data_IF_183424684677
#
_entry.id   IF_183424684677
#
_cell.length_a   1.000
_cell.length_b   1.000
_cell.length_c   1.000
_cell.angle_alpha   90.00
_cell.angle_beta   90.00
_cell.angle_gamma   90.00
#
_symmetry.space_group_name_H-M   'P 1'
#
loop_
_entity.id
_entity.type
_entity.pdbx_description
1 polymer ?
#
# COMPACT_ATOMS: atom_id res chain seq x y z
N UNK A 1 1.75 2.70 3.30
CA UNK A 1 2.17 2.59 4.67
C UNK A 1 3.37 3.40 5.28
N UNK A 2 4.47 3.19 4.22
CA UNK A 2 6.23 3.17 4.80
C UNK A 2 6.24 4.69 4.21
N UNK A 3 5.85 5.64 3.64
CA UNK A 3 5.54 6.85 3.19
C UNK A 3 6.44 7.61 4.05
N UNK A 4 7.79 8.50 4.12
CA UNK A 4 8.50 9.64 5.01
C UNK A 4 7.29 10.55 4.65
N UNK A 5 6.35 10.48 5.27
CA UNK A 5 4.89 11.50 5.97
C UNK A 5 4.74 11.29 7.36
N UNK A 6 4.33 12.19 7.94
CA UNK A 6 4.02 12.16 9.52
C UNK A 6 3.03 11.31 9.66
N UNK A 7 2.92 9.93 10.18
CA UNK A 7 2.19 8.64 10.48
C UNK A 7 0.21 9.22 11.03
N UNK A 8 0.50 10.75 11.72
CA UNK A 8 -1.16 11.26 11.69
C UNK A 8 -1.71 12.06 10.92
N UNK A 9 -0.88 11.87 9.91
CA UNK A 9 -1.68 12.55 8.06
C UNK A 9 -1.50 11.78 7.22
N UNK A 10 -1.38 10.49 7.12
CA UNK A 10 -1.29 9.57 6.36
C UNK A 10 -2.19 8.87 6.81
N UNK A 11 -3.24 8.31 5.82
CA UNK A 11 -4.39 7.41 6.04
C UNK A 11 -4.71 7.12 4.63
N UNK A 12 -4.50 5.45 4.39
CA UNK A 12 -4.06 4.13 3.31
C UNK A 12 -5.56 3.63 3.69
N UNK A 13 -6.19 3.66 2.35
CA UNK A 13 -7.43 3.26 2.32
C UNK A 13 -7.10 2.17 1.72
N UNK A 14 -7.41 0.57 1.86
CA UNK A 14 -7.69 -0.42 0.43
C UNK A 14 -9.05 -0.47 0.23
N UNK A 15 -9.51 -0.62 -1.32
CA UNK A 15 -10.85 -1.28 -1.52
C UNK A 15 -10.61 -2.65 -2.21
N UNK A 16 -11.58 -3.34 -1.54
CA UNK A 16 -11.94 -4.57 -1.85
C UNK A 16 -12.97 -4.91 -3.15
N UNK A 17 -13.08 -5.12 -3.74
CA UNK A 17 -14.06 -4.96 -4.56
C UNK A 17 -15.15 -6.52 -4.87
N UNK A 18 -14.52 -7.24 -4.40
CA UNK A 18 -15.08 -8.46 -3.90
C UNK A 18 -15.51 -9.11 -2.79
N UNK A 19 -15.47 -8.16 -2.21
CA UNK A 19 -15.53 -8.58 -0.87
C UNK A 19 -15.39 -9.99 0.06
N UNK A 20 -13.38 -10.09 -0.53
CA UNK A 20 -12.82 -11.53 0.05
C UNK A 20 -12.14 -11.39 1.30
N UNK A 21 -12.53 -11.87 2.15
CA UNK A 21 -12.26 -12.67 3.36
C UNK A 21 -10.58 -12.69 3.71
N UNK A 22 -10.40 -13.10 2.50
CA UNK A 22 -8.91 -13.73 2.06
C UNK A 22 -7.84 -12.03 2.09
N UNK A 23 -8.35 -11.19 1.15
CA UNK A 23 -7.71 -10.15 1.23
C UNK A 23 -8.37 -9.09 2.67
N UNK A 24 -8.80 -9.22 3.07
CA UNK A 24 -9.17 -9.02 4.80
C UNK A 24 -8.12 -9.23 5.57
N UNK A 25 -8.08 -10.55 5.88
CA UNK A 25 -6.68 -11.14 6.43
C UNK A 25 -5.28 -10.63 6.33
N UNK A 26 -5.18 -11.36 4.80
CA UNK A 26 -4.25 -10.49 4.33
C UNK A 26 -3.75 -9.34 4.65
N UNK A 27 -4.53 -7.96 4.49
CA UNK A 27 -4.22 -6.87 5.03
C UNK A 27 -4.15 -6.74 6.30
N UNK A 28 -4.70 -7.51 7.13
CA UNK A 28 -4.64 -7.61 8.71
C UNK A 28 -2.74 -7.65 8.85
N UNK A 29 -2.48 -9.03 8.30
CA UNK A 29 -1.19 -9.53 8.79
C UNK A 29 -0.51 -8.98 7.67
N UNK A 30 -0.58 -8.13 6.95
CA UNK A 30 0.68 -7.08 6.24
C UNK A 30 0.36 -5.74 6.98
N UNK A 31 -0.21 -5.11 7.98
CA UNK A 31 -0.55 -4.21 9.02
C UNK A 31 0.10 -4.96 10.04
N UNK A 32 0.38 -5.94 10.33
CA UNK A 32 0.85 -6.82 11.58
C UNK A 32 2.62 -6.56 12.00
N UNK A 33 2.94 -6.58 10.20
CA UNK A 33 4.13 -6.56 9.91
C UNK A 33 4.64 -5.18 9.92
N UNK A 34 3.93 -4.31 9.02
CA UNK A 34 4.16 -3.23 8.64
C UNK A 34 4.65 -2.56 9.96
N UNK A 35 4.32 -3.01 11.16
CA UNK A 35 5.04 -1.98 12.80
C UNK A 35 6.17 -2.58 12.51
N UNK A 36 6.72 -3.42 12.34
CA UNK A 36 8.32 -4.19 12.46
C UNK A 36 9.26 -3.12 11.11
N UNK A 37 7.97 -3.63 9.98
CA UNK A 37 8.94 -3.21 8.86
C UNK A 37 9.22 -0.53 8.97
N UNK A 38 8.27 -0.46 9.41
CA UNK A 38 8.28 0.66 9.09
C UNK A 38 9.28 1.43 9.76
N UNK A 39 9.34 1.04 11.02
CA UNK A 39 10.73 1.61 12.08
C UNK A 39 11.96 1.56 11.35
N UNK A 40 12.04 -0.04 11.21
CA UNK A 40 13.56 -0.48 10.72
C UNK A 40 13.95 0.45 9.50
N UNK A 41 13.22 0.61 8.20
CA UNK A 41 13.15 1.31 7.35
C UNK A 41 13.15 2.77 7.53
N UNK A 42 13.15 2.89 8.44
CA UNK A 42 13.28 4.86 8.87
C UNK A 42 14.66 4.71 9.73
N UNK A 43 14.57 4.00 10.71
CA UNK A 43 15.86 3.71 11.14
C UNK A 43 17.33 3.73 10.28
N UNK A 44 17.03 2.95 9.04
CA UNK A 44 18.60 2.88 8.54
C UNK A 44 18.16 3.41 7.29
N UNK A 45 17.16 4.59 7.06
CA UNK A 45 16.66 5.07 5.99
C UNK A 45 16.95 4.35 4.32
N UNK A 46 16.56 3.36 4.36
CA UNK A 46 16.49 2.37 3.38
C UNK A 46 15.78 3.11 2.23
N UNK A 47 15.61 3.45 0.83
CA UNK A 47 15.20 3.85 -0.07
C UNK A 47 13.89 3.13 -0.41
N UNK A 48 14.34 1.84 -0.95
CA UNK A 48 12.86 1.46 -0.94
C UNK A 48 11.79 1.30 0.18
N UNK A 49 10.59 1.74 -0.02
CA UNK A 49 9.74 1.39 0.48
C UNK A 49 9.23 0.01 0.82
N UNK A 50 8.92 -0.95 -0.22
CA UNK A 50 8.65 -2.11 -0.67
C UNK A 50 9.67 -3.53 0.37
N UNK A 51 8.99 -4.51 1.01
CA UNK A 51 10.08 -5.45 1.42
C UNK A 51 10.62 -6.33 0.01
N UNK A 52 9.85 -6.51 -1.01
CA UNK A 52 10.02 -7.72 -1.67
C UNK A 52 10.90 -6.95 -2.37
N UNK A 53 11.04 -5.98 -2.90
CA UNK A 53 11.86 -5.37 -3.79
C UNK A 53 13.41 -5.50 -3.16
N UNK A 54 13.61 -5.07 -1.59
CA UNK A 54 14.37 -5.05 -0.59
C UNK A 54 15.40 -6.40 -0.93
N UNK A 55 14.33 -7.47 -0.29
CA UNK A 55 14.93 -8.59 -0.12
C UNK A 55 15.39 -9.08 -1.59
N UNK A 56 14.44 -9.09 -2.26
CA UNK A 56 14.79 -9.74 -3.94
C UNK A 56 16.43 -8.95 -3.88
N UNK A 57 16.77 -7.30 -3.93
CA UNK A 57 17.96 -7.23 -4.63
C UNK A 57 19.03 -7.88 -4.49
N UNK A 58 19.48 -7.89 -4.88
CA UNK A 58 21.19 -9.01 -4.81
C UNK A 58 22.26 -8.09 -4.18
N UNK A 59 22.15 -7.73 -3.23
CA UNK A 59 23.38 -7.13 -2.40
C UNK A 59 24.24 -6.04 -3.01
N UNK A 60 23.55 -5.05 -3.74
CA UNK A 60 23.94 -3.62 -4.11
C UNK A 60 23.81 -2.54 -3.26
N UNK A 61 22.69 -2.88 -2.19
CA UNK A 61 22.49 -1.73 -1.03
C UNK A 61 23.72 -1.47 -0.66
N UNK A 62 23.71 -0.59 -0.31
CA UNK A 62 25.38 0.14 0.34
C UNK A 62 25.71 0.20 1.72
N UNK A 63 25.02 -1.45 2.21
CA UNK A 63 24.80 -2.22 3.67
C UNK A 63 26.30 -2.96 4.28
N UNK A 64 27.33 -2.63 3.38
CA UNK A 64 28.52 -3.16 3.72
C UNK A 64 29.13 -2.10 4.37
N UNK A 65 28.87 -0.99 4.38
CA UNK A 65 29.15 0.44 5.46
C UNK A 65 28.26 0.15 6.82
N UNK A 66 26.99 -0.64 7.02
CA UNK A 66 26.74 -0.63 7.76
C UNK A 66 26.83 -1.72 8.59
N UNK A 67 27.03 -0.99 10.05
CA UNK A 67 27.45 -2.19 11.06
C UNK A 67 27.24 -3.63 11.32
N UNK A 68 27.69 -4.38 12.09
CA UNK A 68 27.11 -5.65 12.45
C UNK A 68 26.31 -5.89 13.11
N UNK A 69 25.45 -4.61 13.92
CA UNK A 69 24.36 -4.45 14.77
C UNK A 69 23.03 -4.25 12.98
N UNK A 70 22.96 -3.71 12.28
CA UNK A 70 22.27 -3.51 10.93
C UNK A 70 22.27 -5.04 10.40
N UNK A 71 23.39 -5.49 10.34
CA UNK A 71 23.32 -6.99 9.51
C UNK A 71 22.35 -7.86 10.46
N UNK A 72 22.40 -7.97 11.70
CA UNK A 72 21.76 -8.52 12.86
C UNK A 72 20.06 -8.62 12.56
N UNK A 73 20.06 -6.84 12.44
CA UNK A 73 18.44 -6.25 12.58
C UNK A 73 18.01 -6.98 10.92
N UNK A 74 18.43 -6.71 10.21
CA UNK A 74 18.31 -6.93 8.49
C UNK A 74 17.72 -8.54 8.73
N UNK A 75 18.95 -9.67 9.19
CA UNK A 75 18.59 -10.91 9.25
C UNK A 75 17.32 -10.87 9.79
N UNK A 76 16.80 -10.27 11.01
CA UNK A 76 15.76 -11.22 11.55
C UNK A 76 14.62 -10.15 11.13
N UNK A 77 14.71 -9.17 10.42
CA UNK A 77 13.33 -8.48 9.03
C UNK A 77 13.37 -9.35 8.14
N UNK A 78 14.33 -10.13 7.53
CA UNK A 78 14.24 -10.45 6.53
C UNK A 78 13.55 -12.21 6.99
N UNK A 79 13.77 -12.99 8.24
CA UNK A 79 13.23 -13.91 9.21
C UNK A 79 11.60 -13.52 9.15
N UNK A 80 11.26 -12.60 10.00
CA UNK A 80 9.72 -11.30 10.03
C UNK A 80 9.18 -11.70 8.64
N UNK A 81 9.62 -10.87 7.24
CA UNK A 81 9.06 -11.36 6.01
C UNK A 81 8.42 -12.72 5.49
N UNK A 82 9.65 -13.38 5.98
CA UNK A 82 9.37 -15.07 5.24
C UNK A 82 8.03 -15.92 6.04
N UNK A 83 7.96 -15.46 7.57
CA UNK A 83 6.74 -15.86 7.80
C UNK A 83 5.60 -15.24 7.26
N UNK A 84 5.63 -13.44 7.25
CA UNK A 84 4.26 -13.01 6.74
C UNK A 84 4.05 -13.27 5.33
N UNK A 85 5.09 -13.89 4.13
CA UNK A 85 4.95 -14.54 3.34
C UNK A 85 3.96 -15.91 3.66
N UNK A 86 4.77 -16.87 4.02
CA UNK A 86 4.46 -17.82 4.55
C UNK A 86 2.60 -18.21 5.01
N UNK A 87 2.16 -17.03 6.13
CA UNK A 87 1.18 -16.34 6.60
C UNK A 87 0.10 -16.24 5.22
N UNK A 88 0.72 -15.12 4.75
CA UNK A 88 -0.48 -14.83 3.38
C UNK A 88 -0.57 -16.17 2.56
N UNK A 89 0.56 -17.30 1.79
CA UNK A 89 0.50 -18.37 1.11
C UNK A 89 -0.66 -19.24 2.09
N UNK A 90 -0.33 -19.03 3.85
CA UNK A 90 -1.76 -19.96 4.22
C UNK A 90 -2.92 -19.62 4.12
N UNK A 91 -2.93 -18.46 4.33
CA UNK A 91 -4.67 -17.99 4.14
C UNK A 91 -4.86 -17.84 2.43
N UNK A 92 -4.26 -17.76 1.34
CA UNK A 92 -4.65 -17.52 0.01
C UNK A 92 -4.72 -19.07 -0.47
N UNK A 93 -3.90 -19.95 0.60
CA UNK A 93 -4.35 -21.62 -0.47
C UNK A 93 -4.81 -22.10 0.82
N UNK A 94 -5.34 -21.80 1.95
CA UNK A 94 -6.48 -22.32 2.75
C UNK A 94 -7.49 -21.34 2.48
N UNK A 95 -8.58 -22.41 1.72
CA UNK A 95 -10.07 -22.24 1.95
C UNK A 95 -10.34 -21.60 3.05
N UNK A 96 -10.30 -20.18 3.73
CA UNK A 96 -10.71 -19.54 4.80
C UNK A 96 -12.41 -20.17 5.03
N UNK A 97 -12.68 -21.74 5.39
CA UNK A 97 -13.72 -22.50 5.85
C UNK A 97 -14.11 -21.46 6.78
N UNK A 98 -15.02 -20.05 6.92
CA UNK A 98 -15.63 -19.89 7.99
C UNK A 98 -17.00 -20.53 7.16
N UNK A 99 -17.42 -20.71 7.67
CA UNK A 99 -19.17 -21.44 7.12
C UNK A 99 -20.21 -20.33 6.69
N UNK A 100 -19.46 -18.84 6.35
CA UNK A 100 -20.42 -18.21 5.16
C UNK A 100 -20.28 -18.22 4.31
N UNK A 101 -21.84 -18.92 3.82
CA UNK A 101 -22.12 -19.09 2.31
C UNK A 101 -21.23 -18.78 1.06
N UNK A 102 -20.71 -19.43 0.19
CA UNK A 102 -19.90 -18.82 -1.07
C UNK A 102 -20.44 -17.20 -0.90
N UNK A 103 -19.20 -16.67 -1.06
CA UNK A 103 -19.62 -15.19 -0.54
C UNK A 103 -20.15 -15.08 -2.05
N UNK A 104 -20.97 -14.44 -2.49
CA UNK A 104 -21.61 -14.02 -3.97
C UNK A 104 -20.88 -12.43 -4.37
N UNK A 105 -19.63 -12.06 -4.81
CA UNK A 105 -19.09 -11.45 -5.09
C UNK A 105 -19.85 -10.22 -6.11
N UNK A 106 -21.14 -10.69 -6.51
CA UNK A 106 -22.02 -9.72 -7.16
C UNK A 106 -22.47 -9.58 -5.86
N UNK A 107 -22.86 -10.51 -4.95
CA UNK A 107 -24.17 -9.99 -4.08
C UNK A 107 -23.40 -10.09 -2.32
N UNK A 108 -23.03 -8.91 -1.58
CA UNK A 108 -22.20 -8.87 -0.22
C UNK A 108 -22.69 -7.50 0.01
N UNK A 109 -22.65 -7.05 1.46
CA UNK A 109 -23.01 -6.23 2.17
C UNK A 109 -21.58 -5.30 1.88
N UNK A 110 -21.23 -4.09 2.59
CA UNK A 110 -20.34 -3.34 3.13
C UNK A 110 -19.73 -4.00 3.87
N UNK A 111 -18.85 -3.78 4.23
CA UNK A 111 -17.83 -3.91 5.10
C UNK A 111 -16.49 -2.92 5.21
N UNK A 112 -16.34 -2.09 6.13
CA UNK A 112 -15.45 -1.21 6.80
C UNK A 112 -14.61 -1.35 7.57
N UNK A 113 -13.57 -1.74 8.07
CA UNK A 113 -12.47 -1.41 9.27
C UNK A 113 -11.34 -0.83 9.31
N UNK A 114 -11.18 -0.33 10.14
CA UNK A 114 -10.03 0.48 10.48
C UNK A 114 -9.17 -0.35 11.14
N UNK A 115 -8.02 -1.01 10.47
CA UNK A 115 -7.19 -1.84 11.48
C UNK A 115 -6.30 -1.27 12.08
N UNK A 116 -6.28 -1.39 13.28
CA UNK A 116 -5.23 -0.60 14.48
C UNK A 116 -5.34 -1.43 15.46
N UNK A 117 -4.44 -1.28 16.95
CA UNK A 117 -4.40 -2.10 17.99
C UNK A 117 -4.00 -1.16 19.06
N UNK A 118 -4.60 -1.19 20.05
CA UNK A 118 -5.41 0.10 20.71
C UNK A 118 -3.23 0.24 22.01
N UNK A 119 -2.54 -1.40 21.68
CA UNK A 119 -1.17 -0.79 22.78
C UNK A 119 0.33 -0.54 21.86
N UNK A 120 -0.21 -0.21 20.86
CA UNK A 120 1.36 0.20 19.91
C UNK A 120 2.10 1.38 20.59
N UNK A 121 2.73 0.83 20.40
CA UNK A 121 4.36 2.14 21.26
C UNK A 121 4.70 2.79 19.55
N UNK A 122 4.36 2.47 18.50
CA UNK A 122 4.48 3.00 16.96
C UNK A 122 3.66 3.56 16.75
N UNK A 123 3.64 4.66 16.44
CA UNK A 123 2.94 5.86 15.87
C UNK A 123 2.77 5.07 14.21
N UNK A 124 1.80 4.46 13.84
CA UNK A 124 1.40 4.12 12.70
C UNK A 124 0.44 4.71 11.63
N UNK A 125 0.74 5.00 10.17
CA UNK A 125 -0.90 5.37 9.73
C UNK A 125 -2.05 4.38 9.76
N UNK A 126 -2.98 5.41 9.93
CA UNK A 126 -4.27 4.21 10.11
C UNK A 126 -4.16 3.72 8.82
N UNK A 127 -4.82 2.59 8.77
CA UNK A 127 -5.54 1.72 7.64
C UNK A 127 -6.75 1.73 7.45
N UNK A 128 -7.30 1.66 6.27
CA UNK A 128 -8.66 1.40 6.79
C UNK A 128 -8.87 0.46 4.96
N UNK A 129 -9.41 -0.66 5.71
CA UNK A 129 -9.96 -1.93 4.74
C UNK A 129 -11.69 -1.33 4.05
N UNK A 130 -11.92 -1.33 3.01
CA UNK A 130 -13.34 -0.66 2.57
C UNK A 130 -13.59 -2.12 1.47
N UNK A 131 -14.81 -2.43 1.70
CA UNK A 131 -15.47 -3.48 0.80
C UNK A 131 -16.78 -2.66 0.43
N UNK A 132 -17.56 -2.13 -0.50
CA UNK A 132 -18.32 -1.94 -1.15
C UNK A 132 -19.95 -3.32 -1.07
N UNK A 133 -20.70 -2.61 -0.67
CA UNK A 133 -21.88 -3.20 -0.77
C UNK A 133 -21.92 -3.61 -2.54
N UNK A 134 -22.41 -4.83 -3.02
CA UNK A 134 -22.60 -5.27 -4.26
C UNK A 134 -24.09 -5.61 -4.43
N UNK A 135 -24.89 -5.16 -5.48
CA UNK A 135 -25.96 -6.20 -5.56
C UNK A 135 -26.19 -6.48 -6.99
N UNK A 136 -26.86 -7.81 -7.49
CA UNK A 136 -26.52 -7.73 -8.97
C UNK A 136 -27.48 -7.02 -9.68
N UNK A 137 -28.62 -6.21 -9.24
CA UNK A 137 -29.94 -5.46 -9.67
C UNK A 137 -29.15 -4.02 -9.89
N UNK A 138 -27.61 -3.37 -9.29
CA UNK A 138 -27.35 -2.26 -9.19
C UNK A 138 -26.17 -2.45 -10.42
N UNK A 139 -25.89 -1.60 -10.86
CA UNK A 139 -24.70 -1.33 -11.45
C UNK A 139 -23.54 -0.64 -10.95
N UNK A 140 -22.28 -1.12 -10.97
CA UNK A 140 -21.28 -1.08 -9.74
C UNK A 140 -20.39 0.26 -10.63
N UNK A 141 -20.29 0.14 -11.92
CA UNK A 141 -19.17 1.36 -12.23
C UNK A 141 -17.60 1.03 -11.94
N UNK A 142 -17.53 -0.51 -11.54
CA UNK A 142 -15.94 -0.86 -11.46
C UNK A 142 -14.97 -0.11 -10.87
N UNK A 143 -13.99 0.08 -11.77
CA UNK A 143 -12.66 1.04 -10.46
C UNK A 143 -13.14 2.79 -10.13
N UNK A 144 -14.43 3.05 -11.12
CA UNK A 144 -14.74 4.69 -11.12
C UNK A 144 -15.61 4.59 -9.72
N UNK A 145 -16.75 3.79 -9.56
CA UNK A 145 -17.92 3.27 -8.51
C UNK A 145 -16.51 3.17 -7.14
N UNK A 146 -15.49 2.27 -7.20
CA UNK A 146 -15.16 2.08 -6.19
C UNK A 146 -13.99 2.81 -5.91
N UNK A 147 -13.43 3.88 -6.22
CA UNK A 147 -12.85 5.23 -6.00
C UNK A 147 -13.73 6.37 -5.45
N UNK A 148 -15.12 6.44 -6.19
CA UNK A 148 -16.04 7.59 -5.27
C UNK A 148 -16.33 6.54 -4.39
N UNK A 149 -16.65 5.90 -3.68
CA UNK A 149 -16.89 5.12 -2.19
C UNK A 149 -15.88 5.34 -1.47
N UNK A 150 -14.34 5.48 -1.56
CA UNK A 150 -13.09 5.23 -1.36
C UNK A 150 -12.86 7.14 -0.70
N UNK A 151 -13.68 8.17 -1.73
CA UNK A 151 -13.69 9.28 -1.85
C UNK A 151 -14.52 9.78 -0.24
N UNK A 152 -16.15 9.19 -0.62
CA UNK A 152 -17.17 9.33 0.58
C UNK A 152 -16.55 8.50 1.82
N UNK A 153 -16.43 7.51 1.77
CA UNK A 153 -15.49 7.13 3.13
C UNK A 153 -14.36 7.73 4.11
N UNK A 154 -13.36 8.38 2.69
CA UNK A 154 -12.29 9.03 3.69
C UNK A 154 -12.85 10.43 4.23
N UNK A 155 -13.85 10.55 3.45
CA UNK A 155 -14.93 12.38 4.12
C UNK A 155 -15.00 12.02 5.06
N UNK A 156 -15.82 11.10 5.50
CA UNK A 156 -16.47 10.89 6.99
C UNK A 156 -15.56 10.40 8.10
N UNK A 157 -14.42 9.54 7.87
CA UNK A 157 -13.17 9.09 8.67
C UNK A 157 -12.03 9.87 8.86
N UNK A 158 -11.25 10.44 7.58
CA UNK A 158 -10.13 11.23 7.66
C UNK A 158 -10.39 13.00 7.39
N UNK A 159 -10.98 12.62 6.30
CA UNK A 159 -11.38 14.00 6.14
C UNK A 159 -9.82 14.70 5.25
N UNK A 160 -9.49 13.66 4.41
CA UNK A 160 -7.71 14.74 4.01
C UNK A 160 -8.11 15.11 2.90
N UNK A 161 -7.46 16.27 2.66
CA UNK A 161 -7.86 17.35 1.67
C UNK A 161 -6.86 16.51 0.58
N UNK A 162 -6.51 16.22 0.65
CA UNK A 162 -5.43 15.59 -0.81
C UNK A 162 -5.46 14.21 -0.29
N UNK A 163 -5.34 13.66 -1.91
CA UNK A 163 -5.96 11.98 -2.58
C UNK A 163 -4.73 11.79 -3.19
N UNK A 164 -3.64 10.71 -2.80
CA UNK A 164 -3.03 9.85 -3.54
C UNK A 164 -3.57 8.43 -3.98
N UNK A 165 -3.64 8.54 -5.31
CA UNK A 165 -4.37 6.74 -6.13
C UNK A 165 -3.48 6.60 -6.68
N UNK A 166 -3.30 4.80 -6.29
CA UNK A 166 -2.34 3.97 -6.42
C UNK A 166 -2.57 2.47 -6.78
N UNK A 167 -2.38 2.03 -8.06
CA UNK A 167 -3.06 0.68 -7.98
C UNK A 167 -2.42 -0.97 -7.06
N UNK A 168 -2.61 -1.72 -7.71
CA UNK A 168 -2.55 -2.95 -6.76
C UNK A 168 -1.01 -3.22 -6.97
N UNK A 169 -0.47 -3.34 -8.70
CA UNK A 169 0.92 -3.34 -9.51
C UNK A 169 1.44 -2.68 -8.85
N UNK A 170 1.07 -1.07 -8.35
CA UNK A 170 1.81 -0.08 -8.11
C UNK A 170 2.48 -0.12 -7.42
N UNK A 171 3.96 0.70 -6.78
CA UNK A 171 4.48 1.27 -5.21
C UNK A 171 4.96 1.95 -5.19
N UNK A 172 5.49 3.08 -4.49
CA UNK A 172 6.45 4.27 -4.36
C UNK A 172 8.09 3.33 -4.39
N UNK A 173 8.49 3.94 -5.49
CA UNK A 173 9.73 3.77 -5.34
C UNK A 173 10.35 4.68 -4.68
N UNK A 174 10.30 6.38 -4.56
CA UNK A 174 10.66 7.04 -3.46
C UNK A 174 9.30 7.40 -1.81
N UNK A 175 9.90 6.91 -1.21
CA UNK A 175 9.37 7.39 -0.03
C UNK A 175 9.08 8.79 0.10
N UNK A 176 9.55 9.83 -0.55
CA UNK A 176 9.28 11.26 -0.09
C UNK A 176 8.22 11.38 -1.37
N UNK A 177 7.83 10.65 -2.17
CA UNK A 177 7.16 11.41 -3.31
C UNK A 177 5.88 12.25 -2.62
N UNK A 178 5.49 11.90 -1.93
CA UNK A 178 3.99 12.89 -0.88
C UNK A 178 4.33 13.57 -0.80
N UNK A 179 5.36 14.04 0.35
CA UNK A 179 6.31 15.52 0.58
C UNK A 179 6.66 16.26 -0.93
N UNK A 180 7.40 15.61 -1.88
CA UNK A 180 7.53 16.53 -3.29
C UNK A 180 6.55 16.71 -3.91
N UNK A 181 4.82 16.12 -3.90
CA UNK A 181 3.99 16.29 -4.29
C UNK A 181 3.51 17.74 -3.56
N UNK A 182 3.46 17.65 -2.14
CA UNK A 182 3.63 18.79 -1.29
C UNK A 182 3.96 20.02 -1.47
N UNK A 183 5.31 20.17 -2.13
CA UNK A 183 6.34 21.09 -2.32
C UNK A 183 5.34 22.14 -3.48
N UNK A 184 4.47 21.53 -4.58
CA UNK A 184 3.54 22.36 -5.54
C UNK A 184 2.52 22.78 -4.81
N UNK A 185 1.73 21.94 -3.65
CA UNK A 185 0.72 22.74 -3.02
C UNK A 185 0.68 23.72 -2.30
N UNK A 186 2.16 23.17 -2.03
CA UNK A 186 2.48 24.59 -0.03
C UNK A 186 3.33 26.06 -1.55
N UNK A 187 3.59 25.89 -2.21
CA UNK A 187 4.43 27.18 -2.40
C UNK A 187 3.25 28.23 -3.22
N UNK A 188 3.75 29.18 -2.96
CA UNK A 188 2.62 30.81 -3.03
C UNK A 188 3.12 30.83 -4.58
N UNK A 189 3.68 30.23 -5.10
CA UNK A 189 4.29 30.70 -6.66
C UNK A 189 3.58 29.97 -7.60
N UNK A 190 3.11 28.67 -7.03
CA UNK A 190 1.91 27.84 -7.70
C UNK A 190 0.85 28.34 -7.80
N UNK A 191 0.22 28.01 -9.04
CA UNK A 191 -1.28 28.58 -9.18
C UNK A 191 -2.37 28.04 -8.37
N UNK A 192 -2.95 29.02 -7.92
CA UNK A 192 -4.73 28.17 -7.01
C UNK A 192 -5.28 27.32 -7.44
N UNK A 193 -5.09 27.18 -8.48
CA UNK A 193 -5.81 26.14 -10.10
C UNK A 193 -5.29 25.13 -10.01
N UNK A 194 -3.85 24.05 -9.38
CA UNK A 194 -3.45 22.96 -9.53
C UNK A 194 -4.37 22.12 -8.83
N UNK A 195 -4.79 21.43 -9.80
CA UNK A 195 -5.90 20.13 -9.44
C UNK A 195 -5.34 18.86 -9.53
N UNK A 196 -3.86 18.68 -9.59
CA UNK A 196 -3.11 17.24 -8.85
C UNK A 196 -2.16 17.32 -9.66
N UNK A 197 -0.89 16.51 -9.35
CA UNK A 197 0.72 16.50 -9.21
C UNK A 197 0.39 14.89 -10.10
N UNK A 198 1.05 15.22 -11.25
CA UNK A 198 1.12 13.37 -11.99
C UNK A 198 2.34 12.92 -11.91
N UNK A 199 2.90 11.72 -11.40
CA UNK A 199 4.05 10.99 -11.23
C UNK A 199 4.55 10.49 -12.14
N UNK A 200 5.84 9.99 -13.24
CA UNK A 200 5.74 9.03 -14.05
C UNK A 200 5.79 7.86 -13.28
N UNK A 201 5.42 6.91 -14.24
CA UNK A 201 4.95 5.68 -14.00
C UNK A 201 5.99 4.84 -14.38
N UNK A 202 6.85 4.10 -14.26
CA UNK A 202 7.88 3.44 -14.24
C UNK A 202 7.82 1.81 -14.22
N UNK A 203 7.85 0.72 -15.28
CA UNK A 203 7.56 -0.80 -14.98
C UNK A 203 8.65 -1.07 -14.59
N UNK A 204 8.75 -2.51 -14.27
CA UNK A 204 10.17 -3.61 -14.06
C UNK A 204 10.07 -4.66 -15.02
N UNK A 205 10.53 -5.12 -14.71
CA UNK A 205 11.30 -6.81 -15.33
C UNK A 205 11.42 -6.71 -16.76
N UNK A 206 11.37 -5.79 -17.20
CA UNK A 206 11.67 -5.45 -18.92
C UNK A 206 12.88 -6.29 -19.44
N UNK A 207 12.42 -7.07 -20.31
CA UNK A 207 13.33 -7.34 -21.41
C UNK A 207 14.45 -7.07 -22.11
N UNK A 208 15.45 -7.31 -22.25
CA UNK A 208 17.09 -6.21 -22.80
C UNK A 208 16.42 -5.88 -24.35
N UNK A 209 15.73 -6.86 -24.72
CA UNK A 209 14.91 -6.48 -26.17
C UNK A 209 13.32 -5.29 -26.08
N UNK A 210 13.27 -5.37 -25.12
CA UNK A 210 11.71 -4.74 -24.90
C UNK A 210 10.91 -4.54 -26.21
N UNK A 211 10.73 -5.36 -26.63
CA UNK A 211 10.05 -5.57 -28.29
C UNK A 211 8.56 -5.08 -28.52
N UNK A 212 8.29 -5.11 -27.35
CA UNK A 212 6.56 -4.25 -26.54
C UNK A 212 6.85 -2.63 -26.49
N UNK A 213 7.79 -2.51 -26.40
CA UNK A 213 8.05 -1.14 -26.20
C UNK A 213 7.41 -0.55 -24.35
N UNK A 214 7.28 -1.52 -23.65
CA UNK A 214 7.03 -1.71 -22.13
C UNK A 214 7.44 -0.30 -21.53
N UNK A 215 8.93 0.00 -21.87
CA UNK A 215 9.25 1.11 -21.03
C UNK A 215 8.87 2.73 -21.18
N UNK A 216 7.70 2.72 -22.44
CA UNK A 216 6.78 3.89 -22.55
C UNK A 216 8.45 5.02 -22.66
N UNK A 217 9.11 4.57 -23.29
CA UNK A 217 10.78 5.91 -23.23
C UNK A 217 10.00 6.87 -23.81
N UNK A 218 9.22 7.45 -24.50
CA UNK A 218 8.85 8.46 -24.81
C UNK A 218 7.81 9.51 -24.68
N UNK A 219 6.76 8.71 -23.48
CA UNK A 219 5.26 9.41 -23.72
C UNK A 219 5.53 10.33 -22.14
N UNK A 220 7.07 10.47 -21.64
CA UNK A 220 6.52 11.19 -20.60
C UNK A 220 7.75 11.96 -20.62
#
# INVERSE_FOLDING_TARGET
MALDYPPEKLHVYISDDAGSDATLHCTKEAWNFAKYWVPFRRKYGLVTACPEVYFSSSENDNGDYKGSEFKAERKKMEEKYEVLKQRLRKIVGGHFTTNVAINNTRDHPSTIEVISKEEDEVKMPQLIYVSREKRPSHNHNFKAGALNVLLRVSAMISNSSYILVLDCDMYCNDPTSARKAMCFYCDSQTPSSLAFVQFPQTFRNISQDDIYDNQVRFAF
#
